data_IF_171599692740
#
_entry.id   IF_171599692740
#
_cell.length_a   1.000
_cell.length_b   1.000
_cell.length_c   1.000
_cell.angle_alpha   90.00
_cell.angle_beta   90.00
_cell.angle_gamma   90.00
#
_symmetry.space_group_name_H-M   'P 1'
#
loop_
_entity.id
_entity.type
_entity.pdbx_description
1 polymer ?
#
# COMPACT_ATOMS: atom_id res chain seq x y z
N UNK A 1 -22.91 -8.46 -11.10
CA UNK A 1 -23.19 -7.32 -11.25
C UNK A 1 -22.13 -6.49 -9.74
N UNK A 2 -21.16 -5.94 -9.61
CA UNK A 2 -20.73 -5.81 -9.04
C UNK A 2 -20.81 -4.21 -8.56
N UNK A 3 -21.48 -3.75 -7.31
CA UNK A 3 -21.62 -2.34 -7.19
C UNK A 3 -20.34 -2.20 -6.66
N UNK A 4 -20.06 -1.16 -8.08
CA UNK A 4 -18.44 -0.16 -7.63
C UNK A 4 -18.72 0.92 -6.56
N UNK A 5 -18.68 0.62 -5.49
CA UNK A 5 -18.63 2.11 -4.55
C UNK A 5 -17.68 3.17 -5.00
N UNK A 6 -17.90 3.98 -5.63
CA UNK A 6 -16.76 4.70 -6.11
C UNK A 6 -16.95 6.03 -5.00
N UNK A 7 -17.41 5.71 -3.91
CA UNK A 7 -17.44 6.67 -3.04
C UNK A 7 -16.30 7.22 -1.78
N UNK A 8 -14.99 6.34 -1.97
CA UNK A 8 -13.75 6.65 -0.89
C UNK A 8 -12.25 6.70 -1.89
N UNK A 9 -12.63 6.91 -3.20
CA UNK A 9 -11.79 6.66 -4.34
C UNK A 9 -11.30 8.06 -5.05
N UNK A 10 -12.39 8.83 -4.72
CA UNK A 10 -12.88 10.26 -5.09
C UNK A 10 -12.00 11.14 -4.95
N UNK A 11 -11.13 11.79 -3.96
CA UNK A 11 -10.04 12.35 -3.53
C UNK A 11 -8.67 11.94 -3.94
N UNK A 12 -8.79 10.82 -4.21
CA UNK A 12 -7.08 10.15 -4.51
C UNK A 12 -6.74 9.83 -3.35
N UNK A 13 -7.13 9.85 -2.25
CA UNK A 13 -6.54 9.15 -1.10
C UNK A 13 -6.59 7.97 -0.75
N UNK A 14 -6.02 7.18 -0.54
CA UNK A 14 -5.67 5.54 0.13
C UNK A 14 -6.34 5.85 1.74
N UNK A 15 -7.68 4.96 1.72
CA UNK A 15 -8.29 5.10 2.86
C UNK A 15 -7.57 4.20 4.01
N UNK A 16 -6.31 3.17 3.50
CA UNK A 16 -5.43 2.44 4.28
C UNK A 16 -4.41 3.91 4.97
N UNK A 17 -3.63 4.34 4.33
CA UNK A 17 -2.89 5.10 4.57
C UNK A 17 -3.07 6.38 5.41
N UNK A 18 -4.25 6.70 5.32
CA UNK A 18 -4.84 7.83 5.71
C UNK A 18 -5.25 7.77 7.12
N UNK A 19 -5.61 6.27 7.72
CA UNK A 19 -5.66 5.97 8.70
C UNK A 19 -4.78 5.74 10.20
N UNK A 20 -3.14 6.07 9.90
CA UNK A 20 -2.30 5.66 10.76
C UNK A 20 -2.39 6.62 11.79
N UNK A 21 -2.09 6.77 12.92
CA UNK A 21 -2.09 7.11 14.31
C UNK A 21 -0.67 7.89 14.68
N UNK A 22 -0.19 9.10 14.37
CA UNK A 22 0.88 9.72 14.73
C UNK A 22 1.35 9.47 15.94
N UNK A 23 0.39 9.79 17.02
CA UNK A 23 0.17 9.27 18.49
C UNK A 23 0.65 7.77 18.55
N UNK A 24 0.30 6.95 17.70
CA UNK A 24 0.62 5.44 18.28
C UNK A 24 1.95 5.29 17.66
N UNK A 25 2.18 5.82 16.73
CA UNK A 25 3.48 5.77 16.20
C UNK A 25 4.93 6.58 16.81
N UNK A 26 4.33 7.38 17.75
CA UNK A 26 5.41 8.12 18.60
C UNK A 26 5.28 7.32 19.82
N UNK A 27 4.43 6.73 20.35
CA UNK A 27 4.00 5.45 21.37
C UNK A 27 5.20 4.56 21.28
N UNK A 28 5.05 3.56 20.33
CA UNK A 28 5.81 3.10 19.68
C UNK A 28 7.43 2.70 19.36
N UNK A 29 7.36 4.12 18.91
CA UNK A 29 8.82 4.82 18.74
C UNK A 29 9.90 5.27 20.04
N UNK A 30 8.70 5.17 21.23
CA UNK A 30 9.26 5.41 22.53
C UNK A 30 9.46 3.67 23.24
N UNK A 31 9.30 3.03 22.84
CA UNK A 31 8.87 1.83 23.06
C UNK A 31 10.24 1.03 22.52
N UNK A 32 10.41 1.27 21.27
CA UNK A 32 11.28 0.73 20.24
C UNK A 32 11.79 1.73 19.66
N UNK A 33 13.47 2.94 20.47
CA UNK A 33 14.26 2.97 20.45
C UNK A 33 14.83 3.41 18.73
N UNK A 34 15.00 2.61 18.99
CA UNK A 34 16.31 1.63 17.67
C UNK A 34 15.38 1.51 16.38
N UNK A 35 14.33 1.53 16.50
CA UNK A 35 13.55 0.82 15.11
C UNK A 35 13.36 2.18 14.24
N UNK A 36 13.20 1.48 12.46
CA UNK A 36 12.59 3.20 11.75
C UNK A 36 11.26 2.57 11.55
N UNK A 37 11.19 4.22 11.48
CA UNK A 37 9.88 4.48 11.21
C UNK A 37 9.39 4.38 9.72
N UNK A 38 8.89 3.87 8.51
CA UNK A 38 9.12 3.82 7.70
C UNK A 38 7.99 3.44 6.77
N UNK A 39 7.10 4.29 6.03
CA UNK A 39 6.14 5.37 5.73
C UNK A 39 5.91 5.11 4.21
N UNK A 40 4.33 5.01 3.50
CA UNK A 40 3.98 5.26 2.25
C UNK A 40 3.72 6.24 2.22
N UNK A 41 4.20 7.08 0.76
CA UNK A 41 3.99 8.27 0.81
C UNK A 41 2.44 9.09 0.55
N UNK A 42 1.42 8.31 0.18
CA UNK A 42 -0.31 8.59 0.50
C UNK A 42 -0.45 9.05 2.10
N UNK A 43 0.34 8.45 2.92
CA UNK A 43 0.34 8.53 4.63
C UNK A 43 0.29 10.59 4.92
N UNK A 44 -0.79 10.35 5.82
CA UNK A 44 -0.74 11.92 6.49
C UNK A 44 0.89 12.36 6.27
N UNK A 45 0.71 13.99 6.30
CA UNK A 45 1.88 14.72 5.90
C UNK A 45 2.48 14.56 7.82
N UNK A 46 1.74 14.64 9.48
CA UNK A 46 2.31 14.42 10.54
C UNK A 46 2.90 13.41 10.14
N UNK A 47 2.89 12.00 10.02
CA UNK A 47 2.95 10.77 9.99
C UNK A 47 4.47 10.61 9.11
N UNK A 48 4.19 11.41 7.99
CA UNK A 48 5.67 11.51 6.95
C UNK A 48 6.63 12.15 7.73
N UNK A 49 6.34 13.09 8.32
CA UNK A 49 7.32 14.06 8.68
C UNK A 49 8.00 13.18 10.17
N UNK A 50 7.82 12.34 10.83
CA UNK A 50 8.37 11.86 12.02
C UNK A 50 8.96 10.59 11.20
N UNK A 51 8.99 10.05 9.56
CA UNK A 51 9.35 8.86 9.08
C UNK A 51 10.96 9.42 8.89
N UNK A 52 11.42 7.73 9.25
CA UNK A 52 13.15 7.73 8.84
C UNK A 52 13.12 7.08 7.34
N UNK A 53 11.96 6.75 6.91
CA UNK A 53 12.25 6.32 5.54
C UNK A 53 11.02 6.48 4.69
N UNK A 54 10.31 7.17 3.66
CA UNK A 54 9.37 7.46 2.67
C UNK A 54 9.30 6.62 1.39
N UNK A 55 8.39 6.15 0.96
CA UNK A 55 8.69 5.40 -0.50
C UNK A 55 7.61 4.50 -0.79
N UNK A 56 7.03 4.00 -1.71
CA UNK A 56 6.07 3.19 -2.48
C UNK A 56 6.80 1.58 -1.53
N UNK A 57 5.72 0.77 -1.59
CA UNK A 57 5.74 -0.15 -1.52
C UNK A 57 6.97 -1.26 -1.77
N UNK A 58 7.30 -1.09 -2.62
CA UNK A 58 8.86 -1.74 -3.24
C UNK A 58 10.36 -1.66 -3.01
N UNK A 59 9.70 0.35 -2.86
CA UNK A 59 11.06 0.67 -2.04
C UNK A 59 11.12 0.74 -0.91
N UNK A 60 10.00 0.39 0.33
CA UNK A 60 10.09 0.22 1.62
C UNK A 60 10.61 -1.40 1.62
N UNK A 61 10.17 -2.45 0.71
CA UNK A 61 10.88 -3.72 1.20
C UNK A 61 12.39 -3.41 0.36
N UNK A 62 12.60 -2.82 -0.61
CA UNK A 62 14.31 -2.42 -1.13
C UNK A 62 14.42 -2.00 0.42
N UNK A 63 14.61 -1.12 1.21
CA UNK A 63 15.04 -0.45 2.19
C UNK A 63 14.98 -1.29 3.16
N UNK A 64 14.27 -2.15 3.67
CA UNK A 64 13.92 -2.88 4.94
C UNK A 64 15.11 -4.13 4.50
N UNK A 65 15.72 -4.25 3.37
CA UNK A 65 16.87 -5.06 3.07
C UNK A 65 18.10 -4.71 3.24
N UNK A 66 18.44 -3.29 2.80
CA UNK A 66 19.47 -2.53 2.54
C UNK A 66 20.19 -2.42 3.69
N UNK A 67 19.04 -1.61 4.85
CA UNK A 67 19.35 -1.13 5.97
C UNK A 67 19.76 -2.05 7.30
N UNK A 68 20.65 -1.50 7.99
CA UNK A 68 21.04 -1.80 9.44
C UNK A 68 20.63 -2.23 10.45
N UNK A 69 19.10 -1.47 10.35
CA UNK A 69 18.36 -1.81 11.03
C UNK A 69 17.93 -2.77 11.58
N UNK A 70 17.55 -3.04 12.96
CA UNK A 70 16.49 -4.67 12.64
C UNK A 70 15.19 -4.51 13.38
N UNK A 71 14.62 -3.24 13.42
CA UNK A 71 13.28 -3.14 13.88
C UNK A 71 12.87 -1.94 13.04
N UNK A 72 11.89 -2.38 12.28
CA UNK A 72 11.17 -1.23 11.44
C UNK A 72 9.31 -1.37 12.02
N UNK A 73 9.14 -0.35 12.20
CA UNK A 73 7.53 0.54 12.43
C UNK A 73 6.85 0.99 11.04
N UNK A 74 6.07 -0.62 10.70
CA UNK A 74 5.83 0.24 8.96
C UNK A 74 4.46 0.55 8.79
N UNK A 75 4.30 1.34 8.43
CA UNK A 75 2.91 2.43 8.28
C UNK A 75 2.21 2.29 6.59
N UNK A 76 2.33 0.80 6.06
CA UNK A 76 2.07 0.75 4.77
C UNK A 76 0.40 -0.09 4.92
N UNK A 77 0.25 -0.82 3.92
CA UNK A 77 -1.18 -2.28 4.21
C UNK A 77 0.12 -3.53 4.44
N UNK A 78 -0.77 -3.79 5.78
CA UNK A 78 0.21 -4.99 6.34
C UNK A 78 0.53 -6.13 5.50
N UNK A 79 0.13 -6.43 4.11
CA UNK A 79 0.18 -7.46 3.56
C UNK A 79 1.49 -7.42 2.80
N UNK A 80 2.32 -6.20 3.19
CA UNK A 80 3.73 -6.46 2.78
C UNK A 80 4.93 -6.94 3.58
N UNK A 81 4.44 -6.60 4.82
CA UNK A 81 4.86 -7.27 6.05
C UNK A 81 5.39 -8.70 5.58
N UNK A 82 4.34 -9.54 5.29
CA UNK A 82 4.96 -11.13 4.96
C UNK A 82 6.05 -11.09 3.84
N UNK A 83 6.01 -10.19 3.25
CA UNK A 83 6.80 -10.15 2.31
C UNK A 83 8.24 -9.46 2.85
N UNK A 84 8.06 -8.51 3.71
CA UNK A 84 9.23 -8.36 4.07
C UNK A 84 9.92 -8.94 5.07
N UNK A 85 9.42 -10.09 6.09
CA UNK A 85 9.89 -11.28 7.15
C UNK A 85 10.29 -12.12 6.51
N UNK A 86 9.49 -12.05 4.81
CA UNK A 86 10.24 -13.70 4.21
C UNK A 86 11.97 -13.14 3.69
N UNK A 87 11.89 -11.86 3.00
CA UNK A 87 13.05 -11.58 3.07
C UNK A 87 14.22 -10.84 3.62
N UNK A 88 13.34 -10.92 5.15
CA UNK A 88 14.83 -10.03 6.14
C UNK A 88 13.92 -11.00 7.33
N UNK A 89 14.40 -11.83 7.48
CA UNK A 89 13.34 -13.18 8.56
C UNK A 89 14.42 -12.77 9.60
N UNK A 90 15.89 -12.10 9.90
CA UNK A 90 16.29 -11.47 11.08
C UNK A 90 16.07 -10.07 11.80
N UNK A 91 15.18 -9.43 11.08
CA UNK A 91 14.78 -8.36 11.40
C UNK A 91 13.20 -8.84 12.04
N UNK A 92 12.62 -7.69 13.34
CA UNK A 92 11.33 -7.18 13.38
C UNK A 92 10.49 -6.05 12.80
N UNK A 93 9.16 -6.61 12.28
CA UNK A 93 8.57 -5.75 11.80
C UNK A 93 7.09 -5.36 12.45
N UNK A 94 6.98 -4.24 13.33
CA UNK A 94 6.16 -4.11 13.92
C UNK A 94 4.60 -3.01 12.73
N UNK A 95 3.56 -3.40 12.70
CA UNK A 95 2.84 -2.81 12.10
C UNK A 95 2.35 -1.44 13.04
N UNK A 96 2.40 -0.10 12.20
CA UNK A 96 1.80 1.13 12.49
C UNK A 96 0.43 0.92 12.96
N UNK A 97 -0.12 1.39 14.29
CA UNK A 97 -1.29 1.06 14.32
C UNK A 97 -2.45 2.07 14.36
N UNK A 98 -3.54 2.10 13.24
CA UNK A 98 -4.98 3.02 12.58
C UNK A 98 -5.23 4.00 14.02
N UNK A 99 -5.88 4.85 13.84
CA UNK A 99 -6.65 5.64 14.83
C UNK A 99 -7.77 5.18 15.62
N UNK A 100 -8.13 4.20 14.78
CA UNK A 100 -9.53 3.74 15.36
C UNK A 100 -9.03 1.89 15.79
N UNK A 101 -9.34 1.96 16.58
CA UNK A 101 -8.49 0.10 17.52
C UNK A 101 -9.62 -0.98 17.66
N UNK A 102 -10.50 -0.21 16.51
CA UNK A 102 -11.69 -1.54 16.35
C UNK A 102 -11.62 -2.38 15.06
N UNK A 103 -10.44 -2.08 14.27
CA UNK A 103 -9.61 -3.04 13.35
C UNK A 103 -8.52 -2.64 13.54
N UNK A 104 -7.66 -3.95 14.11
CA UNK A 104 -6.44 -3.91 14.46
C UNK A 104 -5.68 -4.53 13.49
N UNK A 105 -6.22 -4.24 12.06
CA UNK A 105 -5.22 -4.52 10.60
C UNK A 105 -5.52 -3.02 9.54
N UNK A 106 -4.54 -2.76 9.32
CA UNK A 106 -4.46 -1.70 8.51
C UNK A 106 -4.34 -2.64 6.74
N UNK A 107 -4.95 -3.52 6.88
CA UNK A 107 -5.34 -3.73 5.32
C UNK A 107 -6.48 -3.48 4.89
N UNK A 108 -6.33 -3.31 3.81
CA UNK A 108 -7.28 -2.86 1.83
C UNK A 108 -8.36 -3.87 2.13
N UNK A 109 -9.56 -3.69 2.52
CA UNK A 109 -10.49 -4.81 2.55
C UNK A 109 -11.01 -4.86 0.68
N UNK A 110 -10.65 -3.69 0.22
CA UNK A 110 -10.72 -3.90 -1.34
C UNK A 110 -9.78 -4.78 -1.86
N UNK A 111 -8.20 -5.13 -1.96
CA UNK A 111 -7.25 -6.38 -2.04
C UNK A 111 -7.98 -7.21 -1.71
N UNK A 112 -8.80 -7.68 -0.33
CA UNK A 112 -9.31 -8.83 0.53
C UNK A 112 -10.45 -9.63 -0.48
N UNK A 113 -11.00 -8.78 -1.18
CA UNK A 113 -11.81 -8.86 -2.58
C UNK A 113 -11.44 -10.02 -2.88
N UNK A 114 -10.26 -9.81 -3.64
CA UNK A 114 -9.39 -10.95 -4.61
C UNK A 114 -9.10 -12.28 -3.56
N UNK A 115 -9.57 -13.60 -4.05
CA UNK A 115 -9.28 -14.83 -3.00
C UNK A 115 -8.78 -15.78 -3.99
N UNK A 116 -8.18 -16.38 -3.49
CA UNK A 116 -7.35 -17.51 -4.38
C UNK A 116 -8.33 -18.10 -5.65
N UNK A 117 -9.62 -18.22 -4.99
CA UNK A 117 -10.70 -19.46 -5.72
C UNK A 117 -10.90 -18.15 -7.23
N UNK A 118 -11.07 -16.61 -6.51
CA UNK A 118 -11.75 -16.07 -7.51
C UNK A 118 -10.55 -15.94 -8.48
N UNK A 119 -9.22 -15.79 -8.31
CA UNK A 119 -8.25 -15.92 -8.51
C UNK A 119 -8.00 -17.13 -9.71
N UNK A 120 -8.07 -18.29 -9.58
CA UNK A 120 -8.04 -19.21 -9.94
C UNK A 120 -9.42 -19.38 -11.37
N UNK A 121 -10.47 -19.27 -10.29
CA UNK A 121 -11.68 -19.32 -11.59
C UNK A 121 -11.70 -17.82 -12.71
N UNK A 122 -10.60 -17.22 -12.47
CA UNK A 122 -10.97 -16.03 -13.64
C UNK A 122 -9.74 -16.71 -14.97
N UNK A 123 -8.65 -17.48 -13.94
CA UNK A 123 -7.21 -17.86 -14.73
C UNK A 123 -7.92 -18.97 -15.89
N UNK A 124 -8.82 -19.89 -14.93
CA UNK A 124 -9.44 -21.12 -15.73
C UNK A 124 -10.47 -21.22 -16.58
N UNK A 125 -11.22 -20.37 -16.39
CA UNK A 125 -12.83 -19.86 -17.00
C UNK A 125 -12.72 -18.33 -17.58
N UNK A 126 -11.47 -17.52 -17.84
CA UNK A 126 -11.64 -16.26 -18.18
C UNK A 126 -12.42 -15.16 -17.97
N UNK A 127 -13.36 -15.68 -17.21
CA UNK A 127 -14.46 -14.82 -15.73
C UNK A 127 -14.24 -14.04 -14.94
N UNK A 128 -14.91 -13.17 -14.13
CA UNK A 128 -15.64 -12.35 -14.95
C UNK A 128 -15.04 -11.41 -16.23
N UNK A 129 -15.48 -11.37 -17.60
CA UNK A 129 -15.05 -10.57 -18.91
C UNK A 129 -15.57 -8.92 -17.91
N UNK A 130 -14.70 -7.88 -18.29
CA UNK A 130 -14.96 -7.09 -17.93
C UNK A 130 -15.44 -5.67 -19.34
N UNK A 131 -16.90 -5.31 -19.84
CA UNK A 131 -16.57 -4.59 -20.70
C UNK A 131 -16.82 -2.98 -20.00
N UNK A 132 -15.99 -2.39 -20.96
CA UNK A 132 -16.14 -0.64 -20.64
C UNK A 132 -16.92 -0.32 -21.97
N UNK A 133 -17.49 0.85 -21.95
CA UNK A 133 -18.36 1.53 -22.71
C UNK A 133 -17.28 1.82 -23.86
N UNK A 134 -17.33 2.25 -25.16
CA UNK A 134 -16.53 1.86 -26.26
C UNK A 134 -15.62 3.78 -26.07
N UNK A 135 -16.92 4.64 -26.15
CA UNK A 135 -16.56 6.33 -25.73
C UNK A 135 -15.42 6.29 -24.54
N UNK A 136 -15.95 5.73 -23.54
CA UNK A 136 -15.23 5.49 -22.27
C UNK A 136 -13.83 5.44 -22.75
N UNK A 137 -13.54 4.26 -23.24
CA UNK A 137 -12.48 3.91 -23.47
C UNK A 137 -11.59 4.17 -24.51
N UNK A 138 -12.33 5.17 -25.39
CA UNK A 138 -11.11 6.22 -26.22
C UNK A 138 -10.80 7.21 -25.60
N UNK A 139 -11.72 7.65 -24.53
CA UNK A 139 -11.35 8.58 -23.68
C UNK A 139 -10.27 8.76 -22.49
N UNK A 140 -10.32 7.41 -21.83
CA UNK A 140 -9.43 7.02 -20.74
C UNK A 140 -8.28 6.29 -21.46
N UNK A 141 -8.02 5.86 -22.71
CA UNK A 141 -6.49 5.70 -23.26
C UNK A 141 -5.66 6.49 -23.34
N UNK A 142 -5.92 7.91 -23.98
CA UNK A 142 -5.15 8.78 -24.03
C UNK A 142 -4.08 9.31 -22.74
N UNK A 143 -4.67 9.37 -21.63
CA UNK A 143 -3.92 9.79 -20.51
C UNK A 143 -3.18 8.33 -20.84
N UNK A 144 -3.52 7.04 -20.37
CA UNK A 144 -2.79 6.24 -20.14
C UNK A 144 -1.43 6.19 -21.44
N UNK A 145 -1.67 6.34 -22.48
CA UNK A 145 -0.79 6.05 -24.26
C UNK A 145 0.10 7.47 -23.03
N UNK A 146 -0.25 8.37 -23.01
CA UNK A 146 0.63 9.57 -22.77
C UNK A 146 1.58 9.72 -21.35
N UNK A 147 0.88 9.09 -20.67
CA UNK A 147 2.17 8.19 -19.25
C UNK A 147 2.55 7.31 -20.19
N UNK A 148 2.94 6.40 -20.78
CA UNK A 148 3.64 5.46 -21.53
C UNK A 148 4.95 6.43 -21.96
N UNK A 149 4.40 7.24 -22.96
CA UNK A 149 5.55 7.75 -24.01
C UNK A 149 6.18 8.41 -22.84
N UNK A 150 5.76 9.24 -21.99
CA UNK A 150 6.38 9.74 -20.47
C UNK A 150 7.90 8.50 -19.85
N UNK A 151 7.11 7.97 -19.16
CA UNK A 151 7.86 6.86 -19.11
C UNK A 151 9.12 6.75 -19.77
N UNK A 152 8.86 5.60 -20.95
CA UNK A 152 10.19 5.18 -21.84
C UNK A 152 10.74 6.53 -21.86
N UNK A 153 10.66 7.28 -22.02
CA UNK A 153 11.32 8.90 -22.38
C UNK A 153 12.33 9.66 -21.28
N UNK A 154 11.67 8.78 -20.33
CA UNK A 154 12.26 8.76 -18.54
C UNK A 154 13.51 8.06 -18.43
N UNK A 155 13.28 6.43 -19.10
CA UNK A 155 13.75 5.62 -19.11
C UNK A 155 13.35 4.44 -17.84
N UNK A 156 11.64 4.92 -17.14
CA UNK A 156 11.61 4.28 -16.24
C UNK A 156 10.50 3.26 -16.53
#
# INVERSE_FOLDING_TARGET
VWPVRTTQCSLGACHVHEQFSLEKILSLKKQYPNAEVITHPECKQPVIQVSDFVGSTAALLKHTIKSDAKQFIVATESGVIHEMRKQSPDKEFIPAPPNDSTCACNECNFMRLNTMEKLYNCLKFEMPEIFVDEEVQKKAIKPIKKMLEISEKLGL
#
